data_IF_566760293203
#
_entry.id   IF_566760293203
#
_cell.length_a   1.000
_cell.length_b   1.000
_cell.length_c   1.000
_cell.angle_alpha   90.00
_cell.angle_beta   90.00
_cell.angle_gamma   90.00
#
_symmetry.space_group_name_H-M   'P 1'
#
loop_
_entity.id
_entity.type
_entity.pdbx_description
1 polymer ?
#
# COMPACT_ATOMS: atom_id res chain seq x y z
N UNK A 1 -20.11 -9.14 9.55
CA UNK A 1 -19.49 -9.24 8.39
C UNK A 1 -19.31 -7.52 8.43
N UNK A 2 -17.81 -7.66 7.89
CA UNK A 2 -17.10 -6.17 7.81
C UNK A 2 -17.22 -5.64 6.41
N UNK A 3 -17.66 -4.50 6.13
CA UNK A 3 -17.55 -4.36 5.22
C UNK A 3 -16.89 -3.38 4.89
N UNK A 4 -16.23 -2.98 3.36
CA UNK A 4 -15.04 -2.07 3.10
C UNK A 4 -16.50 -1.27 1.93
N UNK A 5 -16.24 -0.08 2.56
CA UNK A 5 -17.38 0.89 2.01
C UNK A 5 -16.84 2.82 1.23
N UNK A 6 -17.44 3.33 0.58
CA UNK A 6 -16.93 4.29 0.31
C UNK A 6 -16.90 5.63 1.24
N UNK A 7 -17.33 5.52 2.21
CA UNK A 7 -17.36 6.39 3.22
C UNK A 7 -16.30 5.80 4.77
N UNK A 8 -15.99 4.35 4.78
CA UNK A 8 -15.00 4.25 5.09
C UNK A 8 -13.30 4.72 4.03
N UNK A 9 -13.51 4.68 3.39
CA UNK A 9 -12.47 4.98 2.43
C UNK A 9 -12.16 6.50 2.19
N UNK A 10 -13.00 6.72 1.82
CA UNK A 10 -13.45 8.37 2.19
C UNK A 10 -12.63 9.23 3.54
N UNK A 11 -12.90 8.49 4.59
CA UNK A 11 -12.54 8.68 5.92
C UNK A 11 -10.88 8.47 6.04
N UNK A 12 -10.57 7.29 5.36
CA UNK A 12 -8.95 7.02 5.50
C UNK A 12 -8.20 8.10 4.83
N UNK A 13 -8.78 8.63 3.85
CA UNK A 13 -8.27 9.33 3.07
C UNK A 13 -7.95 11.04 3.72
N UNK A 14 -9.20 11.07 3.81
CA UNK A 14 -9.16 12.43 4.36
C UNK A 14 -8.32 12.41 5.88
N UNK A 15 -7.91 11.36 6.53
CA UNK A 15 -6.87 10.87 7.51
C UNK A 15 -5.29 11.28 7.26
N UNK A 16 -5.50 10.72 6.23
CA UNK A 16 -4.34 10.52 5.50
C UNK A 16 -3.24 11.85 4.84
N UNK A 17 -4.37 12.93 4.14
CA UNK A 17 -4.44 14.59 3.77
C UNK A 17 -3.79 14.96 5.26
N UNK A 18 -4.82 14.93 6.31
CA UNK A 18 -4.22 15.28 7.40
C UNK A 18 -2.86 15.00 8.52
N UNK A 19 -2.04 13.79 7.74
CA UNK A 19 -1.57 12.82 8.71
C UNK A 19 0.11 13.43 7.99
N UNK A 20 0.77 14.34 8.80
CA UNK A 20 2.25 14.66 8.76
C UNK A 20 2.97 13.92 7.73
N UNK A 21 2.87 12.29 7.60
CA UNK A 21 3.50 11.48 6.72
C UNK A 21 2.69 10.90 5.29
N UNK A 22 1.68 12.13 5.14
CA UNK A 22 0.58 11.91 4.20
C UNK A 22 0.56 10.66 3.72
N UNK A 23 -0.01 9.59 5.15
CA UNK A 23 -0.58 8.00 4.48
C UNK A 23 -1.20 8.23 5.92
N UNK A 24 -2.46 7.12 6.04
CA UNK A 24 -2.88 6.62 7.09
C UNK A 24 -3.55 5.07 6.88
N UNK A 25 -2.86 3.87 7.84
CA UNK A 25 -3.85 3.09 8.20
C UNK A 25 -5.10 2.86 8.76
N UNK A 26 -5.90 1.71 8.39
CA UNK A 26 -7.13 1.11 9.33
C UNK A 26 -7.15 -0.14 8.93
N UNK A 27 -6.76 -0.46 10.22
CA UNK A 27 -6.65 -2.15 10.67
C UNK A 27 -7.95 -2.82 10.77
N UNK A 28 -7.62 -3.89 10.41
CA UNK A 28 -8.75 -4.86 10.31
C UNK A 28 -8.43 -6.08 11.54
N UNK A 29 -7.17 -6.52 11.67
CA UNK A 29 -6.96 -6.99 12.83
C UNK A 29 -7.12 -6.54 13.85
N UNK A 30 -7.39 -7.26 14.83
CA UNK A 30 -6.97 -6.41 16.61
C UNK A 30 -5.95 -6.24 16.66
N UNK A 31 -5.40 -7.44 16.62
CA UNK A 31 -3.40 -7.43 17.19
C UNK A 31 -2.69 -7.14 16.08
N UNK A 32 -1.41 -6.29 16.37
CA UNK A 32 -0.33 -6.21 15.80
C UNK A 32 0.45 -7.54 15.50
N UNK A 33 0.56 -8.47 16.63
CA UNK A 33 0.60 -9.69 16.59
C UNK A 33 0.05 -11.11 15.67
N UNK A 34 -1.12 -10.27 14.97
CA UNK A 34 -2.14 -11.20 14.68
C UNK A 34 -1.08 -12.15 13.22
N UNK A 35 -1.16 -13.44 12.59
CA UNK A 35 -0.52 -13.84 12.17
C UNK A 35 -1.11 -13.47 10.64
N UNK A 36 -2.43 -12.75 10.41
CA UNK A 36 -2.70 -12.59 8.93
C UNK A 36 -2.88 -10.90 9.44
N UNK A 37 -2.22 -10.42 8.50
CA UNK A 37 -2.72 -8.33 9.02
C UNK A 37 -3.38 -7.85 8.00
N UNK A 38 -4.52 -7.60 7.84
CA UNK A 38 -5.18 -7.00 7.28
C UNK A 38 -5.99 -5.60 7.46
N UNK A 39 -5.72 -4.88 6.81
CA UNK A 39 -5.78 -3.22 6.11
C UNK A 39 -6.34 -2.80 5.20
N UNK A 40 -6.48 -1.28 5.31
CA UNK A 40 -6.24 -0.46 3.99
C UNK A 40 -5.47 0.48 4.51
N UNK A 41 -4.73 0.67 3.74
CA UNK A 41 -3.68 1.70 3.49
C UNK A 41 -3.57 2.60 2.21
N UNK A 42 -4.10 4.32 2.85
CA UNK A 42 -4.45 5.50 2.52
C UNK A 42 -3.03 6.45 1.63
N UNK A 43 -2.86 6.39 1.03
CA UNK A 43 -1.35 7.18 0.87
C UNK A 43 -1.38 8.11 -0.51
N UNK A 44 -1.24 9.26 0.25
CA UNK A 44 -1.41 10.74 -0.94
C UNK A 44 0.42 10.68 -1.04
N UNK A 45 -0.07 11.89 -2.52
CA UNK A 45 1.58 11.92 -3.07
C UNK A 45 2.07 12.42 -2.51
N UNK A 46 3.72 12.56 -2.39
CA UNK A 46 5.12 12.42 -1.44
C UNK A 46 4.77 11.67 -0.21
N UNK A 47 4.20 10.86 0.34
CA UNK A 47 3.80 10.08 1.04
C UNK A 47 5.61 9.36 0.56
N UNK A 48 6.56 9.32 1.94
CA UNK A 48 7.64 7.99 1.74
C UNK A 48 7.52 6.72 2.69
N UNK A 49 7.65 5.46 1.71
CA UNK A 49 7.97 4.71 2.46
C UNK A 49 9.10 3.97 1.93
N UNK A 50 9.91 4.38 3.78
CA UNK A 50 11.11 3.51 3.24
C UNK A 50 11.16 2.22 2.64
N UNK A 51 12.19 1.80 1.71
CA UNK A 51 11.86 0.40 1.32
C UNK A 51 12.79 -0.17 2.00
N UNK A 52 11.68 -1.44 2.06
CA UNK A 52 11.79 -2.38 3.68
C UNK A 52 11.83 -4.11 2.85
N UNK A 53 11.40 -5.10 3.46
CA UNK A 53 11.62 -6.40 3.62
C UNK A 53 10.73 -7.02 4.49
N UNK A 54 9.95 -8.26 4.02
CA UNK A 54 9.54 -9.13 5.09
C UNK A 54 10.64 -10.49 4.84
N UNK A 55 10.60 -11.03 6.02
CA UNK A 55 11.54 -12.04 5.86
C UNK A 55 11.00 -13.59 6.01
N UNK A 56 9.61 -13.27 6.69
CA UNK A 56 9.40 -14.53 6.83
C UNK A 56 7.56 -14.60 6.58
N UNK A 57 7.35 -13.67 5.52
CA UNK A 57 5.73 -13.49 4.82
C UNK A 57 6.06 -12.73 3.28
N UNK A 58 5.16 -13.05 2.48
CA UNK A 58 4.53 -11.86 1.21
C UNK A 58 3.60 -11.54 1.45
N UNK A 59 3.21 -10.64 0.77
CA UNK A 59 2.45 -9.02 1.15
C UNK A 59 1.52 -8.91 -0.31
N UNK A 60 0.61 -8.88 -0.28
CA UNK A 60 -0.51 -8.80 -1.48
C UNK A 60 -1.57 -7.32 -1.37
N UNK A 61 -1.43 -6.47 -2.56
CA UNK A 61 -1.73 -5.59 -2.37
C UNK A 61 -2.88 -5.84 -3.37
N UNK A 62 -4.13 -5.21 -3.73
CA UNK A 62 -5.58 -4.23 -4.18
C UNK A 62 -5.70 -3.25 -4.41
N UNK A 63 -5.73 -2.33 -5.06
CA UNK A 63 -6.18 -1.45 -5.66
C UNK A 63 -7.23 -0.70 -5.70
N UNK A 64 -8.07 -0.22 -4.72
CA UNK A 64 -9.08 -0.11 -4.39
C UNK A 64 -9.67 1.52 -4.98
N UNK A 65 -8.62 2.60 -5.01
CA UNK A 65 -9.00 4.02 -5.62
C UNK A 65 -7.38 4.33 -6.05
N UNK A 66 -7.88 5.47 -6.94
CA UNK A 66 -5.91 6.47 -7.53
C UNK A 66 -5.11 5.40 -7.83
N UNK A 67 -4.05 5.82 -8.20
CA UNK A 67 -2.93 5.11 -8.85
C UNK A 67 -2.09 5.40 -7.41
N UNK A 68 -1.05 3.82 -7.49
CA UNK A 68 -0.06 3.73 -7.14
C UNK A 68 1.31 3.24 -7.57
N UNK A 69 2.37 3.52 -7.50
CA UNK A 69 3.68 3.25 -8.24
C UNK A 69 4.49 1.78 -7.26
N UNK A 70 4.35 0.68 -7.42
CA UNK A 70 5.17 -0.55 -6.78
C UNK A 70 6.32 -0.12 -7.44
N UNK A 71 7.63 -0.23 -6.35
CA UNK A 71 8.90 -0.74 -7.18
C UNK A 71 9.49 -1.93 -5.96
N UNK A 72 10.29 -2.78 -6.41
CA UNK A 72 11.42 -3.66 -6.37
C UNK A 72 12.40 -3.52 -6.40
N UNK A 73 13.20 -3.87 -5.11
CA UNK A 73 14.66 -3.27 -5.12
C UNK A 73 15.33 -5.06 -5.40
N UNK A 74 17.04 -4.89 -5.74
CA UNK A 74 17.61 -5.60 -5.66
C UNK A 74 18.66 -5.21 -4.00
N UNK A 75 19.13 -6.17 -3.63
CA UNK A 75 20.05 -5.96 -2.53
C UNK A 75 20.94 -5.07 -2.45
N UNK A 76 21.42 -4.49 -3.55
CA UNK A 76 22.42 -3.45 -3.84
C UNK A 76 22.19 -2.06 -4.15
N UNK A 77 20.45 -2.25 -3.77
CA UNK A 77 19.99 -0.98 -3.70
C UNK A 77 19.14 -0.31 -5.59
N UNK A 78 19.73 -1.17 -6.02
CA UNK A 78 19.27 -1.34 -7.63
C UNK A 78 18.14 -1.43 -8.03
N UNK A 79 16.91 -0.80 -9.02
CA UNK A 79 15.90 -1.00 -9.28
C UNK A 79 15.41 -2.43 -9.91
N UNK A 80 14.64 -3.41 -9.72
CA UNK A 80 14.77 -4.21 -10.03
C UNK A 80 13.45 -4.59 -10.97
N UNK A 81 12.11 -4.23 -10.25
CA UNK A 81 11.24 -4.37 -11.14
C UNK A 81 10.34 -2.96 -10.84
N UNK A 82 8.96 -2.67 -11.28
CA UNK A 82 8.19 -1.64 -11.10
C UNK A 82 6.58 -2.27 -11.58
N UNK A 83 6.10 -1.51 -11.08
CA UNK A 83 4.46 -1.52 -11.60
C UNK A 83 3.78 -0.53 -10.92
N UNK A 84 2.72 0.64 -11.91
CA UNK A 84 1.85 1.33 -11.69
C UNK A 84 0.76 0.20 -11.83
N UNK A 85 0.26 0.45 -10.46
CA UNK A 85 -1.30 0.01 -10.44
C UNK A 85 -2.14 1.41 -10.35
N UNK A 86 -3.30 0.88 -11.32
CA UNK A 86 -4.26 1.53 -11.92
C UNK A 86 -5.41 0.93 -13.07
N UNK A 87 -6.34 1.61 -12.73
CA UNK A 87 -7.83 1.14 -14.10
C UNK A 87 -7.02 1.56 -15.00
N UNK A 88 -6.32 2.59 -15.96
CA UNK A 88 -5.67 2.78 -17.00
C UNK A 88 -4.61 1.28 -16.95
N UNK A 89 -4.12 0.98 -16.37
CA UNK A 89 -2.62 0.05 -17.03
C UNK A 89 -3.54 -1.30 -17.04
N UNK A 90 -4.90 -1.66 -16.19
CA UNK A 90 -4.80 -2.84 -15.58
C UNK A 90 -4.38 -3.47 -14.93
N UNK A 91 -3.50 -3.21 -14.13
CA UNK A 91 -2.91 -3.33 -13.10
C UNK A 91 -3.95 -3.15 -12.07
N UNK A 92 -4.52 -4.04 -11.26
CA UNK A 92 -5.43 -3.35 -9.87
C UNK A 92 -4.37 -4.48 -8.79
N UNK A 93 -3.46 -5.29 -8.54
CA UNK A 93 -2.66 -5.69 -7.50
C UNK A 93 -1.47 -6.56 -8.00
N UNK A 94 -1.18 -6.83 -6.61
CA UNK A 94 0.40 -7.19 -6.83
C UNK A 94 0.80 -8.34 -6.06
N UNK A 95 1.53 -9.27 -5.65
CA UNK A 95 1.83 -9.71 -4.48
C UNK A 95 3.66 -9.66 -4.23
N UNK A 96 4.12 -9.22 -3.17
CA UNK A 96 5.72 -9.08 -3.40
C UNK A 96 6.27 -10.21 -2.24
N UNK A 97 6.95 -11.21 -3.17
CA UNK A 97 7.61 -12.48 -2.33
C UNK A 97 8.15 -11.64 -0.59
N UNK A 98 8.71 -13.04 -0.42
CA UNK A 98 9.00 -12.81 1.20
C UNK A 98 10.75 -12.47 0.43
N UNK A 99 11.25 -11.71 1.83
CA UNK A 99 12.83 -11.45 0.94
C UNK A 99 13.21 -10.41 0.11
N UNK A 100 11.71 -9.80 -0.64
CA UNK A 100 12.05 -8.97 -1.39
C UNK A 100 11.87 -7.53 -0.75
N UNK A 101 13.10 -6.52 -1.14
CA UNK A 101 13.10 -5.40 -1.02
C UNK A 101 11.85 -4.33 -1.97
N UNK A 102 11.04 -3.90 -1.19
CA UNK A 102 9.94 -3.17 -1.91
C UNK A 102 9.46 -1.90 -0.96
N UNK A 103 8.88 -1.12 -1.74
CA UNK A 103 8.42 -0.27 -1.67
C UNK A 103 6.82 0.51 -2.60
N UNK A 104 6.30 1.44 -1.85
CA UNK A 104 4.98 1.78 -2.48
C UNK A 104 4.89 3.18 -2.08
N UNK A 105 4.61 4.02 -3.38
CA UNK A 105 4.12 5.35 -3.06
C UNK A 105 3.40 5.99 -4.33
N UNK A 106 2.05 6.66 -3.84
CA UNK A 106 0.90 7.42 -4.49
C UNK A 106 1.55 8.50 -5.52
N UNK A 107 1.01 7.97 -6.56
CA UNK A 107 1.14 8.66 -8.05
C UNK A 107 -0.20 9.85 -8.32
N UNK A 108 -0.92 9.78 -7.03
CA UNK A 108 -2.91 10.19 -7.56
C UNK A 108 -3.03 10.51 -6.29
N UNK A 109 -3.58 11.66 -5.58
CA UNK A 109 -4.33 12.14 -4.22
C UNK A 109 -5.63 11.21 -4.08
N UNK A 110 -5.63 10.20 -3.01
CA UNK A 110 -7.07 9.36 -2.55
C UNK A 110 -6.83 8.28 -3.40
N UNK A 111 -5.60 7.49 -3.17
CA UNK A 111 -4.77 6.59 -3.09
C UNK A 111 -5.04 5.53 -2.03
N UNK A 112 -5.43 4.38 -2.33
CA UNK A 112 -5.80 3.83 -1.42
C UNK A 112 -5.91 1.63 -1.85
N UNK A 113 -4.92 1.43 -1.28
CA UNK A 113 -4.81 -0.46 -1.11
C UNK A 113 -4.79 -0.85 -0.15
#
# INVERSE_FOLDING_TARGET
>A
MVRITTELIDKVVAEARQSPRRRMNYNFHPELSDPVQRLLNALEPWTYIRPHKHTTKEESFVLLSGKVLAVVFNNDGTIRDHAILSRETGILGLEFEENCFHMLTSLETGSVV
#
